data_IF_873070504588
#
_entry.id   IF_873070504588
#
_cell.length_a   1.000
_cell.length_b   1.000
_cell.length_c   1.000
_cell.angle_alpha   90.00
_cell.angle_beta   90.00
_cell.angle_gamma   90.00
#
_symmetry.space_group_name_H-M   'P 1'
#
loop_
_entity.id
_entity.type
_entity.pdbx_description
1 polymer ?
#
# COMPACT_ATOMS: atom_id res chain seq x y z
N UNK A 1 -11.90 6.72 16.56
CA UNK A 1 -11.16 5.72 16.33
C UNK A 1 -10.38 5.54 14.62
N UNK A 2 -11.81 5.80 13.74
CA UNK A 2 -12.08 5.33 12.67
C UNK A 2 -11.81 6.73 11.43
N UNK A 3 -11.81 7.67 11.82
CA UNK A 3 -11.51 8.83 11.06
C UNK A 3 -10.33 8.91 10.78
N UNK A 4 -9.32 8.95 11.91
CA UNK A 4 -7.74 8.84 11.69
C UNK A 4 -7.30 7.29 10.25
N UNK A 5 -8.13 6.21 10.37
CA UNK A 5 -7.64 5.34 10.08
C UNK A 5 -8.25 5.15 8.18
N UNK A 6 -9.78 6.14 8.09
CA UNK A 6 -10.05 6.54 7.27
C UNK A 6 -9.32 7.65 5.75
N UNK A 7 -8.49 8.54 6.98
CA UNK A 7 -7.36 9.56 6.60
C UNK A 7 -6.41 8.63 6.05
N UNK A 8 -5.87 7.90 6.97
CA UNK A 8 -4.24 7.32 6.43
C UNK A 8 -4.52 6.26 5.41
N UNK A 9 -5.45 5.67 4.84
CA UNK A 9 -6.11 4.56 4.04
C UNK A 9 -6.21 6.37 2.57
N UNK A 10 -6.78 7.28 2.61
CA UNK A 10 -6.89 8.30 1.64
C UNK A 10 -5.45 9.16 1.20
N UNK A 11 -4.76 9.60 2.27
CA UNK A 11 -3.43 9.97 2.28
C UNK A 11 -2.39 8.88 1.52
N UNK A 12 -2.66 7.70 1.72
CA UNK A 12 -2.01 6.52 1.19
C UNK A 12 -2.02 6.69 0.03
N UNK A 13 -3.59 6.33 -0.34
CA UNK A 13 -3.85 5.99 -2.06
C UNK A 13 -3.46 6.79 -2.63
N UNK A 14 -4.01 8.53 -2.21
CA UNK A 14 -3.16 9.69 -2.77
C UNK A 14 -1.77 10.02 -2.92
N UNK A 15 -0.99 9.30 -2.31
CA UNK A 15 0.20 9.34 -2.76
C UNK A 15 0.85 8.39 -3.47
N UNK A 16 0.40 6.91 -3.54
CA UNK A 16 0.50 6.19 -4.48
C UNK A 16 0.05 6.42 -5.82
N UNK A 17 -0.99 6.78 -5.78
CA UNK A 17 -1.40 8.01 -7.44
C UNK A 17 -0.66 8.72 -7.84
N UNK A 18 0.29 9.38 -7.05
CA UNK A 18 1.00 10.53 -7.50
C UNK A 18 2.56 10.07 -7.88
N UNK A 19 2.80 8.64 -7.86
CA UNK A 19 4.21 8.01 -8.26
C UNK A 19 4.15 7.89 -9.28
N UNK A 20 5.32 8.12 -9.76
CA UNK A 20 5.54 7.42 -11.59
C UNK A 20 5.64 5.73 -11.03
N UNK A 21 5.16 5.33 -12.38
CA UNK A 21 4.75 4.03 -13.13
C UNK A 21 5.99 3.15 -12.41
N UNK A 22 7.52 3.87 -12.96
CA UNK A 22 8.75 3.04 -12.89
C UNK A 22 8.60 2.87 -11.16
N UNK A 23 8.60 3.38 -10.19
CA UNK A 23 9.02 3.79 -8.98
C UNK A 23 7.95 2.90 -8.37
N UNK A 24 6.69 2.21 -8.69
CA UNK A 24 5.65 1.77 -8.49
C UNK A 24 6.18 0.30 -9.03
N UNK A 25 7.01 0.03 -9.91
CA UNK A 25 6.98 -1.46 -10.80
C UNK A 25 8.55 -1.61 -10.25
N UNK A 26 9.14 -1.14 -9.08
CA UNK A 26 10.70 -1.58 -9.02
C UNK A 26 10.17 -2.89 -7.72
N UNK A 27 11.07 -3.69 -8.38
CA UNK A 27 11.24 -5.25 -8.01
C UNK A 27 10.92 -5.04 -6.30
N UNK A 28 11.66 -4.32 -5.47
CA UNK A 28 11.56 -3.95 -3.97
C UNK A 28 9.96 -3.82 -3.29
N UNK A 29 9.16 -3.25 -4.51
CA UNK A 29 7.95 -2.65 -4.57
C UNK A 29 6.90 -3.91 -4.84
N UNK A 30 7.43 -4.61 -5.71
CA UNK A 30 6.54 -5.98 -5.70
C UNK A 30 7.18 -6.84 -4.77
N UNK A 31 7.95 -6.92 -4.47
CA UNK A 31 8.16 -8.21 -3.12
C UNK A 31 7.71 -7.06 -1.77
N UNK A 32 7.19 -6.04 -1.70
CA UNK A 32 6.27 -5.56 -0.24
C UNK A 32 5.17 -5.81 -0.34
N UNK A 33 4.66 -5.50 -1.66
CA UNK A 33 3.08 -5.77 -1.69
C UNK A 33 2.42 -7.54 -1.93
N UNK A 34 3.83 -8.49 -2.17
CA UNK A 34 3.58 -9.82 -2.09
C UNK A 34 3.66 -10.35 -0.36
N UNK A 35 4.81 -9.75 -0.12
CA UNK A 35 4.76 -9.52 1.51
C UNK A 35 3.26 -9.35 2.38
N UNK A 36 2.59 -7.96 2.12
CA UNK A 36 1.52 -7.15 2.37
C UNK A 36 0.46 -8.30 2.43
N UNK A 37 0.12 -8.73 0.84
CA UNK A 37 -0.54 -9.53 0.43
C UNK A 37 -0.98 -11.40 1.68
N UNK A 38 0.21 -11.39 1.75
CA UNK A 38 0.51 -12.88 2.90
C UNK A 38 0.26 -12.31 4.20
N UNK A 39 0.84 -11.00 4.67
CA UNK A 39 0.27 -10.50 6.05
C UNK A 39 -1.03 -10.53 6.25
N UNK A 40 -1.56 -9.84 5.22
CA UNK A 40 -3.51 -9.73 5.06
C UNK A 40 -4.15 -10.92 5.67
N UNK A 41 -3.50 -11.82 3.78
CA UNK A 41 -4.19 -12.97 4.14
C UNK A 41 -4.49 -13.98 5.32
N UNK A 42 -3.25 -13.91 6.06
CA UNK A 42 -2.99 -14.40 7.28
C UNK A 42 -3.62 -13.74 8.21
N UNK A 43 -4.77 -12.91 8.18
CA UNK A 43 -5.37 -12.14 9.16
C UNK A 43 -6.86 -12.52 8.83
N UNK A 44 -7.11 -13.75 8.42
CA UNK A 44 -8.49 -14.61 8.87
C UNK A 44 -8.49 -15.63 10.01
#
# INVERSE_FOLDING_TARGET
LDIRKKFFTLRVVRQWNRLPREVVDAPSLAVFKARLDEALGNLV
#
